data_IF_531546957251
#
_entry.id   IF_531546957251
#
_cell.length_a   1.000
_cell.length_b   1.000
_cell.length_c   1.000
_cell.angle_alpha   90.00
_cell.angle_beta   90.00
_cell.angle_gamma   90.00
#
_symmetry.space_group_name_H-M   'P 1'
#
loop_
_entity.id
_entity.type
_entity.pdbx_description
1 polymer ?
#
# COMPACT_ATOMS: atom_id res chain seq x y z
N UNK A 1 13.08 -11.02 14.51
CA UNK A 1 12.07 -11.04 13.65
C UNK A 1 11.75 -9.89 12.78
N UNK A 2 12.50 -8.95 12.51
CA UNK A 2 12.53 -7.81 11.29
C UNK A 2 13.38 -8.30 9.78
N UNK A 3 13.88 -9.70 9.68
CA UNK A 3 14.33 -9.81 8.87
C UNK A 3 13.56 -10.56 7.46
N UNK A 4 12.17 -10.93 7.70
CA UNK A 4 11.19 -11.07 6.63
C UNK A 4 10.44 -9.41 6.31
N UNK A 5 10.26 -8.68 6.90
CA UNK A 5 10.13 -7.05 6.29
C UNK A 5 10.90 -6.18 5.51
N UNK A 6 12.52 -6.95 6.05
CA UNK A 6 13.27 -6.13 5.11
C UNK A 6 13.41 -6.37 3.87
N UNK A 7 13.41 -7.97 3.98
CA UNK A 7 13.72 -8.63 2.26
C UNK A 7 12.48 -8.73 1.78
N UNK A 8 11.27 -8.48 1.74
CA UNK A 8 10.43 -8.09 1.09
C UNK A 8 10.66 -6.67 0.56
N UNK A 9 10.75 -5.84 1.54
CA UNK A 9 11.16 -4.39 1.06
C UNK A 9 12.65 -4.06 -0.07
N UNK A 10 13.75 -5.63 0.31
CA UNK A 10 14.53 -5.59 -0.50
C UNK A 10 14.30 -6.17 -1.92
N UNK A 11 12.92 -7.07 -2.27
CA UNK A 11 12.61 -7.61 -3.35
C UNK A 11 11.73 -6.50 -4.11
N UNK A 12 11.13 -5.63 -3.29
CA UNK A 12 10.18 -4.87 -3.71
C UNK A 12 11.59 -3.06 -4.66
N UNK A 13 12.67 -3.21 -3.82
CA UNK A 13 13.47 -2.61 -4.50
C UNK A 13 14.02 -2.66 -5.95
N UNK A 14 14.23 -4.34 -5.75
CA UNK A 14 15.05 -5.02 -7.62
C UNK A 14 13.92 -5.06 -8.23
N UNK A 15 12.75 -5.19 -8.15
CA UNK A 15 12.01 -5.24 -8.98
C UNK A 15 10.76 -4.82 -8.78
N UNK A 16 10.83 -3.36 -9.00
CA UNK A 16 9.66 -2.26 -8.80
C UNK A 16 8.57 -2.67 -9.94
N UNK A 17 8.86 -3.37 -11.45
CA UNK A 17 7.85 -3.78 -12.46
C UNK A 17 7.27 -5.28 -11.83
N UNK A 18 7.85 -5.59 -10.87
CA UNK A 18 6.66 -6.38 -10.18
C UNK A 18 5.64 -6.19 -9.69
N UNK A 19 5.61 -4.63 -9.42
CA UNK A 19 4.46 -4.20 -8.96
C UNK A 19 3.64 -3.61 -9.58
N UNK A 20 4.47 -3.05 -10.51
CA UNK A 20 3.30 -2.09 -12.14
C UNK A 20 2.86 -3.48 -12.50
N UNK A 21 3.73 -4.17 -12.98
CA UNK A 21 2.59 -5.18 -13.56
C UNK A 21 1.47 -6.05 -12.98
N UNK A 22 1.75 -6.03 -11.67
CA UNK A 22 0.62 -6.32 -10.56
C UNK A 22 -0.53 -5.84 -10.68
N UNK A 23 -0.56 -4.03 -11.12
CA UNK A 23 -2.00 -3.14 -11.60
C UNK A 23 -2.32 -3.09 -12.95
N UNK A 24 -1.20 -3.46 -13.73
CA UNK A 24 -1.81 -3.24 -15.19
C UNK A 24 -2.64 -4.69 -15.73
N UNK A 25 -2.19 -5.45 -14.80
CA UNK A 25 -2.72 -7.00 -14.85
C UNK A 25 -4.14 -6.76 -14.57
N UNK A 26 -4.62 -6.37 -13.06
CA UNK A 26 -5.45 -6.26 -12.21
C UNK A 26 -6.74 -5.97 -12.71
N UNK A 27 -7.91 -5.82 -13.27
CA UNK A 27 -8.35 -4.96 -13.48
C UNK A 27 -9.34 -4.37 -12.09
N UNK A 28 -9.20 -3.34 -11.93
CA UNK A 28 -9.01 -2.49 -10.47
C UNK A 28 -10.99 -2.33 -10.62
N UNK A 29 -11.53 -2.76 -9.79
CA UNK A 29 -13.18 -2.56 -9.63
C UNK A 29 -13.41 -0.49 -9.27
N UNK A 30 -13.84 0.25 -10.15
CA UNK A 30 -14.25 1.41 -9.29
C UNK A 30 -15.25 1.25 -8.04
N UNK A 31 -14.91 1.92 -6.62
CA UNK A 31 -15.16 2.10 -6.10
C UNK A 31 -16.89 2.23 -5.72
N UNK A 32 -17.55 2.87 -6.82
CA UNK A 32 -18.73 3.19 -7.32
C UNK A 32 -19.27 2.27 -7.08
N UNK A 33 -19.39 1.14 -7.53
CA UNK A 33 -19.56 -0.30 -7.69
C UNK A 33 -20.12 -0.82 -6.45
N UNK A 34 -19.28 -0.72 -5.61
CA UNK A 34 -19.82 -1.42 -4.36
C UNK A 34 -21.30 -0.34 -3.54
N UNK A 35 -21.66 -1.10 -2.03
CA UNK A 35 -22.87 -1.01 -1.52
C UNK A 35 -22.10 0.24 -0.91
N UNK A 36 -23.20 1.10 -0.68
CA UNK A 36 -23.25 2.58 0.04
C UNK A 36 -22.26 1.93 1.75
N UNK A 37 -22.80 0.87 2.27
CA UNK A 37 -22.30 0.54 3.46
C UNK A 37 -21.01 0.25 3.26
N UNK A 38 -20.29 -0.58 2.49
CA UNK A 38 -18.79 -0.82 2.12
C UNK A 38 -18.13 0.01 1.28
N UNK A 39 -18.94 1.29 0.76
CA UNK A 39 -18.19 2.23 0.20
C UNK A 39 -17.87 2.92 0.99
N UNK A 40 -18.49 3.20 2.24
CA UNK A 40 -18.20 4.38 3.32
C UNK A 40 -17.15 4.10 4.32
N UNK A 41 -17.09 2.15 4.29
CA UNK A 41 -16.32 1.26 5.27
C UNK A 41 -14.88 1.30 4.79
N UNK A 42 -14.66 2.07 3.36
CA UNK A 42 -13.60 1.66 2.20
C UNK A 42 -13.09 3.29 2.84
N UNK A 43 -13.92 4.59 2.39
CA UNK A 43 -13.68 5.81 2.73
C UNK A 43 -12.78 5.90 4.07
N UNK A 44 -13.82 5.32 5.30
CA UNK A 44 -13.04 5.76 6.89
C UNK A 44 -11.47 5.24 6.33
N UNK A 45 -11.44 4.38 6.12
CA UNK A 45 -10.15 3.22 6.57
C UNK A 45 -9.06 4.48 5.46
N UNK A 46 -9.33 4.63 4.52
CA UNK A 46 -8.50 5.40 3.46
C UNK A 46 -7.96 6.81 4.10
N UNK A 47 -9.47 7.41 4.95
CA UNK A 47 -8.83 8.80 5.60
C UNK A 47 -7.65 8.28 7.09
N UNK A 48 -8.02 6.86 7.56
CA UNK A 48 -7.16 6.71 8.33
C UNK A 48 -5.71 6.37 8.31
N UNK A 49 -5.26 5.89 7.05
CA UNK A 49 -4.29 5.37 6.39
C UNK A 49 -3.63 6.97 6.03
N UNK A 50 -4.86 7.70 5.48
CA UNK A 50 -3.94 9.26 4.86
C UNK A 50 -3.26 9.99 5.90
N UNK A 51 -4.03 9.82 6.98
CA UNK A 51 -3.63 10.65 8.63
C UNK A 51 -2.53 10.13 9.12
N UNK A 52 -1.96 8.63 8.85
CA UNK A 52 -1.34 7.79 9.61
C UNK A 52 -0.09 8.34 8.96
N UNK A 53 0.19 8.23 7.36
CA UNK A 53 1.30 8.63 6.18
C UNK A 53 1.25 9.92 6.71
N UNK A 54 0.40 10.67 6.79
CA UNK A 54 0.95 12.63 7.24
C UNK A 54 1.74 12.53 8.39
N UNK A 55 1.35 11.97 9.33
CA UNK A 55 1.94 11.94 10.91
C UNK A 55 3.17 11.16 10.50
N UNK A 56 3.26 9.84 10.29
CA UNK A 56 4.70 9.44 9.89
C UNK A 56 5.81 9.86 9.53
N UNK A 57 5.04 10.78 8.24
CA UNK A 57 5.94 11.72 7.13
C UNK A 57 6.68 12.57 8.44
N UNK A 58 5.73 13.61 9.03
CA UNK A 58 6.13 14.54 9.67
C UNK A 58 7.06 14.28 11.06
N UNK A 59 6.83 12.98 11.95
CA UNK A 59 7.75 12.63 12.44
C UNK A 59 9.40 12.24 11.91
N UNK A 60 9.14 11.58 10.96
CA UNK A 60 10.61 11.18 10.40
C UNK A 60 11.21 12.00 9.73
N UNK A 61 10.41 13.99 9.33
CA UNK A 61 11.19 14.63 9.07
C UNK A 61 11.61 15.40 10.56
N UNK A 62 11.06 15.37 11.20
CA UNK A 62 11.01 15.55 12.54
C UNK A 62 12.45 15.18 12.99
N UNK A 63 12.63 13.69 13.27
CA UNK A 63 13.29 13.08 13.50
C UNK A 63 14.70 13.07 12.85
N UNK A 64 14.89 13.37 11.01
CA UNK A 64 15.73 13.67 10.45
C UNK A 64 16.62 14.51 10.73
N UNK A 65 15.86 16.00 11.04
CA UNK A 65 16.40 17.04 11.39
C UNK A 65 16.93 17.03 13.07
N UNK A 66 16.41 16.25 13.84
CA UNK A 66 16.74 16.19 14.97
C UNK A 66 18.22 15.23 15.33
N UNK A 67 18.74 14.55 14.42
CA UNK A 67 19.93 13.79 13.84
C UNK A 67 20.98 14.74 13.59
N UNK A 68 20.41 15.54 12.75
CA UNK A 68 21.40 16.46 11.72
C UNK A 68 21.65 17.73 12.90
N UNK A 69 21.14 17.95 13.91
CA UNK A 69 21.19 19.36 14.72
C UNK A 69 21.88 18.38 16.55
N UNK A 70 20.96 17.88 16.89
CA UNK A 70 21.48 17.35 18.26
C UNK A 70 22.36 15.79 18.42
N UNK A 71 23.17 15.47 17.56
CA UNK A 71 23.69 13.98 17.53
C UNK A 71 25.17 14.48 18.08
N UNK A 72 25.40 14.85 19.60
CA UNK A 72 26.87 14.67 20.45
C UNK A 72 27.58 13.59 19.74
N UNK A 73 27.01 12.56 19.73
CA UNK A 73 28.10 11.30 19.34
C UNK A 73 28.54 11.29 17.80
N UNK A 74 28.39 12.02 16.99
CA UNK A 74 28.27 11.40 15.67
C UNK A 74 30.24 10.68 14.92
N UNK A 75 30.72 11.41 15.88
CA UNK A 75 32.01 10.76 15.52
C UNK A 75 32.20 9.05 15.99
N UNK A 76 31.42 8.56 16.80
CA UNK A 76 31.38 7.15 17.78
C UNK A 76 30.50 6.38 16.72
N UNK A 77 29.20 7.20 16.30
CA UNK A 77 27.97 6.50 15.73
C UNK A 77 28.18 6.46 13.99
N UNK A 78 29.12 7.11 12.96
CA UNK A 78 29.63 7.11 11.79
C UNK A 78 31.02 7.03 11.26
N UNK A 79 30.76 5.88 10.99
CA UNK A 79 32.00 5.58 10.40
C UNK A 79 32.79 6.34 9.22
N UNK A 80 31.96 7.33 8.59
CA UNK A 80 32.58 8.47 7.37
C UNK A 80 32.81 9.49 8.28
N UNK A 81 31.89 9.99 8.96
CA UNK A 81 32.16 10.53 9.71
C UNK A 81 33.54 11.11 10.46
N UNK A 82 34.03 9.49 11.40
CA UNK A 82 35.07 9.62 11.80
C UNK A 82 36.83 9.46 11.10
N UNK A 83 36.30 8.94 10.05
CA UNK A 83 37.37 8.73 8.97
C UNK A 83 37.41 10.85 8.35
N UNK A 84 36.57 11.39 8.05
CA UNK A 84 36.69 12.64 7.77
C UNK A 84 37.51 13.06 8.64
N UNK A 85 37.32 12.83 9.98
CA UNK A 85 37.64 14.15 11.30
C UNK A 85 39.68 13.49 11.34
N UNK A 86 39.61 11.57 11.36
CA UNK A 86 40.55 11.31 11.44
C UNK A 86 42.12 11.92 9.95
N UNK A 87 41.34 11.47 8.74
CA UNK A 87 42.34 12.03 7.87
C UNK A 87 42.31 13.31 7.33
N UNK A 88 41.21 13.61 7.17
CA UNK A 88 41.12 15.32 6.37
C UNK A 88 40.61 16.27 7.14
N UNK A 89 41.14 16.83 8.87
CA UNK A 89 40.56 17.42 9.17
C UNK A 89 40.32 19.08 9.48
N UNK A 90 40.73 19.25 8.07
CA UNK A 90 40.44 21.17 7.40
C UNK A 90 38.72 20.50 7.01
N UNK A 91 38.54 19.22 6.24
CA UNK A 91 36.92 19.21 5.48
C UNK A 91 36.55 18.95 6.65
N UNK A 92 36.59 18.59 7.43
CA UNK A 92 35.86 17.16 8.31
C UNK A 92 34.35 17.93 9.06
N UNK A 93 34.28 19.08 8.90
CA UNK A 93 32.79 19.56 9.44
C UNK A 93 31.74 19.51 8.05
N UNK A 94 32.87 19.98 6.93
CA UNK A 94 31.51 20.54 5.53
C UNK A 94 31.42 18.93 4.99
N UNK A 95 32.43 18.27 4.82
CA UNK A 95 32.11 16.33 4.87
C UNK A 95 31.01 16.20 5.83
N UNK A 96 30.85 15.62 7.17
CA UNK A 96 29.81 15.56 8.26
C UNK A 96 28.39 15.93 7.60
N UNK A 97 28.83 17.54 7.66
CA UNK A 97 27.13 18.12 7.19
C UNK A 97 26.71 17.21 6.04
N UNK A 98 27.49 17.29 4.93
CA UNK A 98 27.19 16.52 3.62
C UNK A 98 26.73 15.34 4.01
N UNK A 99 27.25 14.29 4.65
CA UNK A 99 27.49 13.20 5.14
C UNK A 99 25.84 13.20 5.87
N UNK A 100 25.29 13.76 7.00
CA UNK A 100 24.27 13.73 7.58
C UNK A 100 23.10 14.16 6.71
N UNK A 101 23.51 15.15 5.66
CA UNK A 101 22.00 15.41 4.72
C UNK A 101 21.48 14.92 3.82
N UNK A 102 22.70 13.98 3.29
CA UNK A 102 22.26 12.56 2.42
C UNK A 102 21.67 11.92 3.30
N UNK A 103 22.50 11.41 4.66
CA UNK A 103 21.45 9.87 5.77
C UNK A 103 20.22 10.44 5.79
N UNK A 104 19.73 12.14 6.45
CA UNK A 104 18.60 12.22 6.67
C UNK A 104 17.87 12.27 5.47
N UNK A 105 18.09 12.47 3.88
CA UNK A 105 17.96 12.75 2.74
C UNK A 105 16.95 11.10 2.17
N UNK A 106 18.24 10.42 2.70
CA UNK A 106 17.88 8.82 2.44
C UNK A 106 16.87 8.20 3.22
N UNK A 107 17.20 8.03 4.26
CA UNK A 107 15.82 7.64 5.29
C UNK A 107 15.01 8.58 4.98
N UNK A 108 14.46 9.70 4.75
CA UNK A 108 13.00 10.08 4.20
C UNK A 108 12.56 10.12 3.51
N UNK A 109 13.43 10.15 2.19
CA UNK A 109 12.84 10.31 0.77
C UNK A 109 13.14 8.75 0.07
N UNK A 110 14.05 7.97 0.66
CA UNK A 110 14.16 6.82 -0.43
C UNK A 110 13.42 5.87 0.47
N UNK A 111 13.75 5.76 1.77
CA UNK A 111 13.07 4.25 2.83
C UNK A 111 11.82 4.63 2.83
N UNK A 112 11.25 5.51 3.28
CA UNK A 112 9.82 5.83 3.90
C UNK A 112 9.24 5.79 2.49
N UNK A 113 8.86 6.12 1.10
CA UNK A 113 7.84 5.60 0.26
C UNK A 113 7.97 4.59 0.31
N UNK A 114 8.81 3.48 0.25
CA UNK A 114 8.51 1.89 -0.12
C UNK A 114 7.81 1.47 1.20
N UNK A 115 8.07 1.68 2.71
CA UNK A 115 6.86 1.64 3.38
C UNK A 115 5.23 1.92 2.85
N UNK A 116 5.34 3.04 2.21
CA UNK A 116 3.77 3.70 1.66
C UNK A 116 3.42 2.85 0.95
N UNK A 117 4.38 2.44 -0.49
CA UNK A 117 3.92 1.21 -1.03
C UNK A 117 3.29 0.36 -0.44
N UNK A 118 4.03 -0.12 -0.12
CA UNK A 118 3.64 -1.62 0.51
C UNK A 118 2.34 -1.27 1.54
N UNK A 119 2.09 -0.40 2.37
CA UNK A 119 0.61 0.02 3.12
C UNK A 119 -0.48 0.07 1.64
N UNK A 120 -0.20 0.84 1.01
CA UNK A 120 -0.73 1.58 -0.01
C UNK A 120 -1.45 0.12 -0.64
N UNK A 121 -0.86 -0.81 -1.32
CA UNK A 121 -0.67 -2.15 -1.99
C UNK A 121 -1.88 -3.14 -0.96
N UNK A 122 -1.08 -3.30 0.03
CA UNK A 122 -2.50 -4.30 1.16
C UNK A 122 -3.38 -4.07 1.20
N UNK A 123 -3.66 -2.45 1.71
CA UNK A 123 -5.04 -1.72 1.18
C UNK A 123 -6.01 -1.87 0.19
N UNK A 124 -5.56 -1.83 -0.64
CA UNK A 124 -5.79 -1.45 -2.02
C UNK A 124 -6.12 -3.31 -2.58
N UNK A 125 -5.33 -4.27 -2.04
CA UNK A 125 -6.53 -5.26 -2.01
C UNK A 125 -7.27 -5.69 -1.40
N UNK A 126 -7.15 -5.09 0.19
CA UNK A 126 -7.99 -5.30 1.27
C UNK A 126 -9.52 -4.95 0.69
N UNK A 127 -9.43 -3.65 -0.17
CA UNK A 127 -10.69 -3.21 -0.59
C UNK A 127 -11.02 -3.44 -1.67
N UNK A 128 -10.68 -4.14 -2.62
CA UNK A 128 -10.92 -5.02 -3.42
C UNK A 128 -11.51 -6.26 -3.29
N UNK A 129 -10.81 -6.85 -1.82
CA UNK A 129 -11.81 -8.51 -1.29
C UNK A 129 -12.87 -7.81 -0.52
N UNK A 130 -13.18 -6.87 -0.09
CA UNK A 130 -14.37 -6.26 0.17
C UNK A 130 -15.36 -5.69 -0.99
N UNK A 131 -15.29 -5.51 -1.82
CA UNK A 131 -15.55 -4.98 -2.91
C UNK A 131 -16.67 -6.67 -3.70
N UNK A 132 -15.21 -7.35 -3.58
CA UNK A 132 -15.75 -8.52 -4.05
C UNK A 132 -16.99 -10.02 -3.32
N UNK A 133 -16.52 -9.85 -1.49
CA UNK A 133 -17.71 -10.34 -0.88
C UNK A 133 -18.89 -9.52 -1.38
N UNK A 134 -19.12 -8.38 -0.62
CA UNK A 134 -19.79 -7.30 -1.04
C UNK A 134 -21.13 -7.70 -2.52
N UNK A 135 -20.41 -8.27 -3.26
CA UNK A 135 -20.89 -8.27 -5.07
C UNK A 135 -21.62 -9.59 -4.18
N UNK A 136 -21.16 -10.67 -3.97
CA UNK A 136 -21.16 -11.85 -3.43
C UNK A 136 -22.22 -12.12 -2.55
N UNK A 137 -22.44 -11.07 -1.63
CA UNK A 137 -23.91 -11.19 -0.23
C UNK A 137 -24.89 -10.47 -1.56
N UNK A 138 -24.44 -9.93 -2.47
CA UNK A 138 -25.62 -9.22 -3.20
C UNK A 138 -26.26 -9.95 -3.96
N UNK A 139 -25.49 -11.01 -4.31
CA UNK A 139 -25.84 -12.11 -5.34
C UNK A 139 -26.89 -13.04 -4.38
N UNK A 140 -26.63 -13.41 -3.45
CA UNK A 140 -26.80 -14.47 -2.25
C UNK A 140 -28.06 -13.86 -2.04
N UNK A 141 -28.05 -12.35 -1.72
CA UNK A 141 -29.66 -11.77 -1.17
C UNK A 141 -30.85 -11.80 -2.23
N UNK A 142 -30.47 -11.67 -3.36
CA UNK A 142 -30.92 -11.83 -4.41
C UNK A 142 -31.83 -12.98 -4.66
N UNK A 143 -31.50 -13.93 -4.26
CA UNK A 143 -32.19 -15.11 -4.39
C UNK A 143 -33.33 -15.54 -2.73
N UNK A 144 -32.99 -15.21 -1.80
CA UNK A 144 -33.81 -14.74 -0.46
C UNK A 144 -34.92 -14.06 -0.86
N UNK A 145 -35.29 -12.98 -1.63
CA UNK A 145 -36.23 -12.14 -1.60
C UNK A 145 -36.83 -12.49 -2.78
N UNK A 146 -38.11 -13.48 -1.77
CA UNK A 146 -39.54 -13.40 -2.17
C UNK A 146 -39.91 -13.77 -3.55
N UNK A 147 -39.38 -14.85 -4.45
CA UNK A 147 -40.21 -15.09 -5.86
C UNK A 147 -40.04 -16.97 -5.91
N UNK A 148 -41.09 -17.10 -6.00
CA UNK A 148 -41.55 -18.72 -6.01
C UNK A 148 -39.92 -19.31 -6.97
N UNK A 149 -39.58 -20.34 -6.62
CA UNK A 149 -37.93 -20.67 -8.06
C UNK A 149 -38.38 -21.48 -9.29
N UNK A 150 -39.86 -21.84 -8.81
CA UNK A 150 -40.52 -22.16 -10.79
C UNK A 150 -40.31 -20.65 -11.72
N UNK A 151 -40.80 -19.84 -11.17
CA UNK A 151 -40.69 -18.29 -12.00
C UNK A 151 -39.24 -18.03 -12.60
N UNK A 152 -38.29 -18.45 -11.70
CA UNK A 152 -37.17 -17.34 -11.76
C UNK A 152 -36.44 -18.32 -12.89
N UNK A 153 -36.85 -19.54 -12.65
CA UNK A 153 -35.78 -20.39 -14.25
C UNK A 153 -36.32 -20.35 -15.17
N UNK A 154 -37.86 -19.40 -15.53
CA UNK A 154 -38.03 -18.97 -17.16
C UNK A 154 -38.29 -17.18 -17.02
N UNK A 155 -37.63 -16.55 -16.34
CA UNK A 155 -37.20 -15.17 -16.37
C UNK A 155 -35.76 -15.13 -17.15
N UNK A 156 -35.85 -15.06 -18.27
CA UNK A 156 -34.44 -15.18 -18.96
C UNK A 156 -34.01 -13.68 -18.98
N UNK A 157 -34.58 -12.53 -18.63
CA UNK A 157 -33.70 -11.16 -18.08
C UNK A 157 -32.92 -11.56 -16.56
N UNK A 158 -33.42 -12.08 -15.46
CA UNK A 158 -32.78 -12.50 -14.40
C UNK A 158 -31.98 -13.73 -14.74
N UNK A 159 -32.35 -14.91 -15.63
CA UNK A 159 -30.84 -15.44 -15.47
C UNK A 159 -29.59 -15.12 -16.79
N UNK A 160 -30.08 -14.13 -17.74
CA UNK A 160 -29.13 -13.41 -18.12
C UNK A 160 -28.13 -11.89 -17.50
N UNK A 161 -28.91 -11.94 -16.27
CA UNK A 161 -28.05 -11.21 -15.21
C UNK A 161 -27.20 -11.52 -14.54
N UNK A 162 -27.97 -13.04 -14.16
CA UNK A 162 -27.09 -13.80 -12.77
C UNK A 162 -25.94 -14.04 -13.84
N UNK A 163 -26.38 -14.62 -15.03
CA UNK A 163 -25.21 -15.47 -15.63
C UNK A 163 -24.02 -14.05 -16.26
N UNK A 164 -24.44 -12.85 -16.46
CA UNK A 164 -23.44 -11.84 -16.38
C UNK A 164 -22.46 -11.55 -15.11
N UNK A 165 -23.16 -11.40 -14.13
CA UNK A 165 -22.50 -11.18 -12.59
C UNK A 165 -21.25 -12.21 -12.38
N UNK A 166 -21.81 -13.89 -13.23
CA UNK A 166 -21.38 -15.04 -12.72
C UNK A 166 -19.93 -14.82 -13.56
N UNK A 167 -20.47 -14.76 -15.40
CA UNK A 167 -18.96 -14.45 -16.18
C UNK A 167 -18.22 -13.29 -15.27
N UNK A 168 -18.71 -12.31 -15.01
CA UNK A 168 -17.67 -11.14 -14.30
C UNK A 168 -17.08 -12.03 -12.89
N UNK A 169 -17.48 -12.75 -11.76
CA UNK A 169 -16.81 -13.46 -11.09
C UNK A 169 -15.92 -14.16 -11.31
N UNK A 170 -16.37 -15.10 -12.27
CA UNK A 170 -15.13 -15.94 -12.90
C UNK A 170 -14.17 -15.39 -13.30
N UNK A 171 -14.20 -14.30 -14.13
CA UNK A 171 -13.59 -13.32 -14.71
C UNK A 171 -12.36 -12.96 -13.50
N UNK A 172 -12.88 -12.23 -12.54
CA UNK A 172 -12.27 -11.42 -11.75
C UNK A 172 -11.69 -12.73 -10.57
N UNK A 173 -12.02 -13.52 -10.36
CA UNK A 173 -11.25 -14.33 -9.58
C UNK A 173 -10.00 -15.11 -10.13
N UNK A 174 -10.30 -15.56 -11.57
CA UNK A 174 -9.07 -15.58 -12.17
C UNK A 174 -7.80 -14.61 -12.26
N UNK A 175 -8.61 -13.15 -12.69
CA UNK A 175 -7.22 -11.79 -12.79
C UNK A 175 -6.98 -11.43 -11.26
N UNK A 176 -7.58 -12.31 -10.17
CA UNK A 176 -7.01 -12.40 -8.36
C UNK A 176 -5.95 -13.22 -8.31
N UNK A 177 -5.83 -14.55 -9.01
CA UNK A 177 -5.54 -15.84 -8.59
C UNK A 177 -3.81 -15.83 -9.83
N UNK A 178 -4.22 -15.35 -10.91
CA UNK A 178 -3.03 -14.87 -11.68
C UNK A 178 -1.79 -14.24 -11.01
#
# INVERSE_FOLDING_TARGET
MTFYPMLGATVLLIDPKLVENLFEEVKMLPIDNASESTKRKIKMEMKIVSIFTIINTTVAMAVGFAVLIFNRYDYTTFLPIKYFVDYHPEYSGIFANIYKGSFTFAVTFLMTPHAYQVVYYTQHFKYQFWMLIDLIDDIMRGEISHILPSRLIEDHEYQQQIKLNLIGFVKRHQELLM
#
